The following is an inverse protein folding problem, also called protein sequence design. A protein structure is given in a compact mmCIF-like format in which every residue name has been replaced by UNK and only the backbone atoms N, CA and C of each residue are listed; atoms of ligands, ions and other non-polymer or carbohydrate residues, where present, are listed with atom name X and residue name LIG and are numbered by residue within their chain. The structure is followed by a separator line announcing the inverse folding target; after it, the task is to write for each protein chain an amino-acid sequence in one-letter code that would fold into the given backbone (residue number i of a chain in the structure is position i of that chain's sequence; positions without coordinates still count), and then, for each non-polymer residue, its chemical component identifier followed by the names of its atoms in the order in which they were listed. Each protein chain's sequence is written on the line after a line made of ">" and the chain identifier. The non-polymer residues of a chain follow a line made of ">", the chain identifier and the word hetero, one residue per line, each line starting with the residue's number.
data_IF_867568422440
#
_entry.id   IF_867568422440
#
_cell.length_a   1.000
_cell.length_b   1.000
_cell.length_c   1.000
_cell.angle_alpha   90.00
_cell.angle_beta   90.00
_cell.angle_gamma   90.00
#
_symmetry.space_group_name_H-M   'P 1'
#
loop_
_entity.id
_entity.type
_entity.pdbx_description
1 polymer ?
#
# COMPACT_ATOMS: atom_id res chain seq x y z
N UNK A 1 16.17 -9.36 5.54
CA UNK A 1 14.68 -9.54 5.93
C UNK A 1 14.79 -11.01 6.16
N UNK A 2 13.82 -11.47 7.21
CA UNK A 2 13.64 -12.81 7.67
C UNK A 2 11.98 -13.12 6.82
N UNK A 3 11.41 -11.94 6.34
CA UNK A 3 9.68 -12.98 5.54
C UNK A 3 9.89 -11.94 4.22
N UNK A 4 9.04 -12.56 3.76
CA UNK A 4 8.69 -12.51 2.23
C UNK A 4 7.21 -11.52 2.50
N UNK A 5 7.22 -10.19 2.00
CA UNK A 5 5.48 -9.34 1.90
C UNK A 5 5.25 -9.55 0.50
N UNK A 6 4.08 -9.29 0.22
CA UNK A 6 3.20 -9.13 -0.79
C UNK A 6 2.67 -8.18 0.10
N UNK A 7 3.02 -7.18 -1.06
CA UNK A 7 1.85 -5.51 -0.77
C UNK A 7 1.02 -5.61 -1.60
N UNK A 8 -0.24 -5.06 -1.43
CA UNK A 8 -1.25 -5.06 -2.32
C UNK A 8 -1.43 -3.81 -2.59
N UNK A 9 -1.42 -3.18 -3.47
CA UNK A 9 -2.01 -1.54 -3.69
C UNK A 9 -3.47 -2.08 -4.04
N UNK A 10 -4.84 -1.67 -3.25
CA UNK A 10 -6.35 -1.55 -3.09
C UNK A 10 -6.80 -0.95 -4.71
N UNK A 11 -7.57 -1.95 -4.83
CA UNK A 11 -8.48 -2.13 -6.10
C UNK A 11 -9.16 -1.14 -5.91
N UNK A 12 -10.03 -0.30 -7.43
CA UNK A 12 -10.29 0.79 -7.89
C UNK A 12 -11.66 0.96 -6.79
N UNK A 13 -11.63 2.32 -6.04
CA UNK A 13 -12.53 2.87 -5.22
C UNK A 13 -13.29 3.79 -5.82
N UNK A 14 -14.64 3.98 -5.18
CA UNK A 14 -15.68 5.09 -5.55
C UNK A 14 -14.64 6.54 -4.46
N UNK A 15 -14.98 7.40 -5.64
CA UNK A 15 -14.16 9.00 -4.54
C UNK A 15 -15.06 9.19 -3.77
N UNK A 16 -15.19 9.31 -2.43
CA UNK A 16 -15.93 9.98 -1.36
C UNK A 16 -15.24 11.02 -0.78
N UNK A 17 -15.60 12.41 -0.14
CA UNK A 17 -14.95 12.92 1.05
C UNK A 17 -14.52 12.30 2.14
N UNK A 18 -15.20 11.28 2.02
CA UNK A 18 -14.76 10.21 3.76
C UNK A 18 -13.85 9.20 3.29
N UNK A 19 -12.54 9.47 3.29
CA UNK A 19 -11.27 8.80 3.43
C UNK A 19 -11.32 7.52 3.40
N UNK A 20 -11.43 7.42 4.92
CA UNK A 20 -12.33 6.45 5.79
C UNK A 20 -12.71 4.64 5.50
N UNK A 21 -13.83 5.32 5.22
CA UNK A 21 -15.12 4.76 4.34
C UNK A 21 -15.09 4.48 3.20
N UNK A 22 -14.85 5.37 2.45
CA UNK A 22 -14.66 5.28 0.68
C UNK A 22 -14.41 3.78 0.34
N UNK A 23 -15.83 2.97 -0.17
CA UNK A 23 -15.58 1.87 -0.84
C UNK A 23 -14.82 1.73 -2.09
N UNK A 24 -15.23 0.17 -2.18
CA UNK A 24 -14.65 -0.42 -3.60
C UNK A 24 -15.59 0.28 -4.58
N UNK A 25 -15.10 0.28 -6.06
CA UNK A 25 -16.18 0.50 -7.04
C UNK A 25 -16.96 -0.94 -7.58
N UNK A 26 -17.90 -1.02 -8.36
CA UNK A 26 -18.43 -2.32 -9.27
C UNK A 26 -16.79 -3.06 -9.80
N UNK A 27 -16.26 -1.80 -10.31
CA UNK A 27 -14.73 -2.72 -11.28
C UNK A 27 -13.48 -3.07 -10.37
N UNK A 28 -13.62 -2.38 -9.17
CA UNK A 28 -12.51 -2.81 -7.93
C UNK A 28 -13.13 -3.98 -7.49
N UNK A 29 -14.25 -4.35 -7.53
CA UNK A 29 -15.03 -5.90 -6.62
C UNK A 29 -14.27 -6.59 -7.96
N UNK A 30 -14.44 -6.56 -9.02
CA UNK A 30 -14.73 -7.28 -10.15
C UNK A 30 -12.99 -8.03 -10.47
N UNK A 31 -12.46 -6.59 -10.43
CA UNK A 31 -10.81 -6.87 -10.23
C UNK A 31 -10.10 -7.97 -9.17
N UNK A 32 -10.86 -8.07 -8.10
CA UNK A 32 -10.63 -9.20 -6.78
C UNK A 32 -10.34 -10.21 -7.34
N UNK A 33 -10.47 -10.94 -8.24
CA UNK A 33 -10.18 -12.10 -8.76
C UNK A 33 -8.53 -11.88 -9.56
N UNK A 34 -8.09 -11.13 -9.69
CA UNK A 34 -6.60 -11.03 -10.19
C UNK A 34 -5.87 -11.54 -8.78
N UNK A 35 -5.97 -11.38 -7.80
CA UNK A 35 -5.62 -11.24 -6.47
C UNK A 35 -5.50 -13.06 -6.26
N UNK A 36 -6.42 -14.39 -6.75
CA UNK A 36 -6.52 -15.27 -6.42
C UNK A 36 -5.66 -16.75 -6.57
N UNK A 37 -4.86 -16.15 -7.40
CA UNK A 37 -3.51 -16.80 -7.20
C UNK A 37 -2.45 -16.71 -5.80
N UNK A 38 -2.73 -15.53 -4.97
CA UNK A 38 -1.87 -15.46 -3.59
C UNK A 38 -2.92 -16.77 -2.86
N UNK A 39 -4.09 -17.06 -2.77
CA UNK A 39 -4.59 -17.98 -2.50
C UNK A 39 -3.84 -19.63 -2.17
N UNK A 40 -2.41 -19.86 -3.26
CA UNK A 40 -2.28 -21.05 -2.93
C UNK A 40 -0.81 -20.65 -2.50
N UNK A 41 0.09 -19.56 -1.62
CA UNK A 41 1.11 -19.31 -1.38
C UNK A 41 0.79 -19.59 0.05
N UNK A 42 2.11 -19.40 0.91
CA UNK A 42 2.09 -20.23 2.20
C UNK A 42 1.91 -18.84 3.51
N UNK A 43 0.75 -18.19 2.60
CA UNK A 43 0.83 -16.90 3.71
C UNK A 43 -0.20 -17.37 4.83
N UNK A 44 0.57 -16.48 5.73
CA UNK A 44 0.33 -16.81 7.65
C UNK A 44 -0.20 -15.26 8.07
N UNK A 45 -0.39 -14.86 7.11
CA UNK A 45 -0.38 -13.56 8.30
C UNK A 45 -1.11 -11.98 6.85
N UNK A 46 -2.44 -11.47 7.61
CA UNK A 46 -2.85 -10.09 6.29
C UNK A 46 -2.65 -8.82 7.51
N UNK A 47 -1.96 -8.18 6.50
CA UNK A 47 -2.16 -6.57 7.71
C UNK A 47 -2.94 -5.85 6.71
N UNK A 48 -3.33 -5.13 7.28
CA UNK A 48 -4.15 -3.54 6.28
C UNK A 48 -4.33 -2.31 6.55
N UNK A 49 -4.27 -1.69 5.97
CA UNK A 49 -4.46 -0.34 5.90
C UNK A 49 -6.69 0.13 6.80
N UNK A 50 -6.66 0.91 7.80
CA UNK A 50 -7.62 0.84 8.25
C UNK A 50 -9.06 1.29 7.24
N UNK A 51 -8.46 1.65 6.19
CA UNK A 51 -9.76 2.19 4.91
C UNK A 51 -10.09 1.26 4.65
N UNK A 52 -11.71 1.01 4.15
CA UNK A 52 -12.42 0.03 3.91
C UNK A 52 -12.06 -0.22 2.15
N UNK A 53 -11.93 0.27 1.36
CA UNK A 53 -11.39 0.34 0.17
C UNK A 53 -9.91 -0.81 0.56
N UNK A 54 -9.06 -0.75 1.15
CA UNK A 54 -7.64 -1.41 1.45
C UNK A 54 -8.59 -2.88 2.24
N UNK A 55 -9.27 -2.85 3.32
CA UNK A 55 -9.94 -4.24 3.93
C UNK A 55 -10.41 -4.90 2.88
N UNK A 56 -11.62 -3.94 2.26
CA UNK A 56 -12.24 -4.91 1.16
C UNK A 56 -11.52 -5.68 0.15
N UNK A 57 -10.41 -5.00 -0.68
CA UNK A 57 -9.56 -5.71 -1.44
C UNK A 57 -8.92 -7.17 -0.95
N UNK A 58 -8.69 -7.51 -0.18
CA UNK A 58 -7.92 -8.71 0.86
C UNK A 58 -9.12 -9.78 1.26
N UNK A 59 -10.29 -8.77 2.11
CA UNK A 59 -11.12 -9.68 2.36
C UNK A 59 -11.99 -10.44 1.57
N UNK A 60 -11.85 -11.06 0.32
CA UNK A 60 -11.86 -12.71 -0.29
C UNK A 60 -10.69 -13.62 -0.05
N UNK A 61 -9.66 -12.72 -0.03
CA UNK A 61 -8.43 -13.32 0.36
C UNK A 61 -8.45 -14.02 1.47
N UNK A 62 -8.74 -13.27 2.63
CA UNK A 62 -8.64 -13.83 3.65
C UNK A 62 -9.75 -14.64 4.36
N UNK A 63 -10.97 -14.67 3.66
CA UNK A 63 -11.70 -15.64 3.89
C UNK A 63 -11.16 -16.86 3.12
N UNK A 64 -10.55 -17.29 2.20
CA UNK A 64 -10.30 -18.10 1.34
C UNK A 64 -9.22 -18.76 2.36
N UNK A 65 -8.24 -17.74 2.76
CA UNK A 65 -6.93 -18.02 3.56
C UNK A 65 -7.11 -18.34 5.19
N UNK A 66 -8.56 -18.65 5.30
CA UNK A 66 -8.98 -18.39 6.69
C UNK A 66 -8.63 -17.89 7.71
N UNK A 67 -7.70 -16.51 7.29
CA UNK A 67 -7.00 -15.58 7.90
C UNK A 67 -7.57 -14.31 8.20
N UNK A 68 -7.44 -13.54 9.54
CA UNK A 68 -8.50 -12.69 10.40
C UNK A 68 -7.10 -11.07 9.90
N UNK A 69 -8.11 -10.35 9.06
CA UNK A 69 -7.36 -9.38 8.73
C UNK A 69 -6.74 -7.97 10.03
N UNK A 70 -5.44 -7.86 10.31
CA UNK A 70 -5.17 -7.08 11.31
C UNK A 70 -5.07 -5.76 10.91
N UNK A 71 -5.46 -4.91 11.64
CA UNK A 71 -5.53 -3.76 11.12
C UNK A 71 -4.58 -2.54 11.52
N UNK A 72 -3.73 -1.44 10.68
CA UNK A 72 -2.57 -1.03 11.45
C UNK A 72 -3.04 0.56 10.91
N UNK A 73 -2.79 1.63 12.11
CA UNK A 73 -3.04 3.02 10.89
C UNK A 73 -1.66 3.36 10.34
N UNK A 74 -0.69 3.09 10.92
CA UNK A 74 0.85 3.23 9.91
C UNK A 74 0.79 2.75 8.03
N UNK A 75 -0.27 2.44 8.08
CA UNK A 75 -0.63 1.49 6.80
C UNK A 75 -1.26 2.47 5.97
N UNK A 76 -2.19 3.46 6.34
CA UNK A 76 -2.88 4.58 6.09
C UNK A 76 -2.28 5.09 4.28
N UNK A 77 -2.79 5.42 3.67
CA UNK A 77 -2.26 6.38 2.02
C UNK A 77 -1.47 8.01 2.85
N UNK A 78 -0.67 8.21 2.48
CA UNK A 78 0.08 9.27 2.87
C UNK A 78 -0.67 10.36 2.65
N UNK A 79 -1.16 11.67 3.64
CA UNK A 79 -2.32 12.59 3.09
C UNK A 79 -1.53 13.70 2.51
N UNK A 80 -2.04 13.92 1.76
CA UNK A 80 -1.19 15.08 0.93
C UNK A 80 -1.02 16.49 1.63
N UNK A 81 -2.56 16.66 1.91
CA UNK A 81 -2.63 18.00 1.87
C UNK A 81 -4.16 18.19 3.36
N UNK A 82 -4.14 18.79 4.13
CA UNK A 82 -5.50 19.17 4.72
C UNK A 82 -6.06 20.34 3.79
N UNK A 83 -5.83 21.17 2.72
CA UNK A 83 -6.78 21.90 1.26
C UNK A 83 -6.64 21.11 0.60
N UNK A 84 -7.99 21.26 -0.41
CA UNK A 84 -7.90 20.66 -1.77
C UNK A 84 -6.72 21.99 -2.46
N UNK A 85 -6.24 20.87 -3.35
CA UNK A 85 -5.55 20.63 -4.68
C UNK A 85 -6.18 20.98 -5.49
N UNK A 86 -6.08 22.11 -6.49
CA UNK A 86 -7.10 21.92 -7.84
C UNK A 86 -6.25 20.98 -8.78
N UNK A 87 -7.09 20.77 -9.60
CA UNK A 87 -7.08 19.15 -10.58
C UNK A 87 -5.55 19.41 -11.51
N UNK A 88 -5.78 20.83 -11.97
CA UNK A 88 -4.76 21.47 -12.77
C UNK A 88 -2.74 21.52 -11.86
N UNK A 89 -2.97 21.73 -10.44
CA UNK A 89 -1.75 21.74 -9.60
C UNK A 89 -1.53 20.46 -8.84
N UNK A 90 -2.59 19.63 -9.02
CA UNK A 90 -2.09 18.19 -8.08
C UNK A 90 -1.12 17.35 -8.65
N UNK A 91 -0.51 17.19 -10.33
CA UNK A 91 0.52 16.22 -10.42
C UNK A 91 1.50 16.98 -10.12
N UNK A 92 1.78 18.21 -10.29
CA UNK A 92 3.62 19.05 -9.49
C UNK A 92 3.16 18.93 -8.47
N UNK A 93 2.30 18.92 -7.91
CA UNK A 93 2.60 18.75 -6.31
C UNK A 93 2.59 17.22 -5.61
N UNK A 94 2.42 16.51 -6.59
CA UNK A 94 2.84 14.63 -6.61
C UNK A 94 3.77 15.09 -7.01
N UNK A 95 4.75 15.86 -7.93
CA UNK A 95 6.40 15.43 -8.30
C UNK A 95 7.05 16.20 -7.37
N UNK A 96 6.46 17.49 -7.02
CA UNK A 96 7.89 18.41 -5.83
C UNK A 96 7.56 17.35 -4.63
N UNK A 97 6.58 16.41 -3.86
CA UNK A 97 6.80 15.76 -2.77
C UNK A 97 8.12 14.41 -3.22
N UNK A 98 7.46 13.91 -4.30
CA UNK A 98 8.46 12.65 -4.53
C UNK A 98 10.03 13.34 -4.81
N UNK A 99 10.13 14.69 -5.06
CA UNK A 99 11.51 14.99 -5.54
C UNK A 99 11.89 15.71 -4.32
N UNK A 100 11.54 15.86 -3.19
CA UNK A 100 11.80 16.21 -2.32
C UNK A 100 11.22 16.01 -0.65
N UNK A 101 11.73 14.90 -0.86
CA UNK A 101 11.25 13.68 0.77
C UNK A 101 10.99 14.43 1.88
N UNK A 102 11.39 15.49 2.07
CA UNK A 102 11.06 16.03 3.57
C UNK A 102 10.28 17.57 3.49
N UNK A 103 9.95 17.69 2.04
CA UNK A 103 8.50 18.70 2.06
C UNK A 103 7.48 18.02 2.26
N UNK A 104 6.63 18.60 2.91
CA UNK A 104 5.04 18.66 3.01
C UNK A 104 4.02 20.01 2.49
N UNK A 105 2.88 19.38 1.97
CA UNK A 105 1.72 20.43 1.92
C UNK A 105 1.23 20.85 3.43
N UNK A 106 0.67 22.06 3.17
CA UNK A 106 0.01 22.24 4.25
C UNK A 106 -0.90 21.64 5.15
N UNK A 107 -1.03 20.86 6.41
CA UNK A 107 -1.54 19.75 7.25
C UNK A 107 -0.94 18.39 6.36
N UNK A 108 -0.72 18.28 5.42
CA UNK A 108 0.30 17.06 4.93
C UNK A 108 1.27 16.43 5.60
N UNK A 109 1.43 15.04 4.98
CA UNK A 109 2.55 14.29 5.20
C UNK A 109 3.77 14.11 4.15
N UNK A 110 4.76 14.26 4.91
CA UNK A 110 6.22 14.28 3.90
C UNK A 110 6.32 12.79 3.35
N UNK A 111 7.06 12.57 2.27
CA UNK A 111 7.54 11.04 2.19
C UNK A 111 8.27 10.57 2.82
N UNK A 112 9.31 11.51 3.52
CA UNK A 112 9.74 11.05 4.99
C UNK A 112 9.41 10.55 6.02
N UNK A 113 8.50 11.25 6.42
CA UNK A 113 7.31 11.12 7.37
C UNK A 113 6.12 9.42 7.29
N UNK A 114 5.52 9.94 6.02
CA UNK A 114 5.20 8.24 5.83
C UNK A 114 5.92 6.87 5.70
N UNK A 115 7.35 7.17 5.06
CA UNK A 115 8.60 5.87 5.34
C UNK A 115 8.93 5.54 6.42
N UNK A 116 8.67 6.46 7.48
CA UNK A 116 9.22 6.52 8.27
C UNK A 116 7.90 5.74 9.31
N UNK A 117 7.07 6.00 9.38
CA UNK A 117 5.84 4.86 9.73
C UNK A 117 5.76 3.49 9.25
N UNK A 118 5.71 3.53 8.00
CA UNK A 118 6.10 2.08 7.57
C UNK A 118 7.11 1.42 7.79
N UNK A 119 7.91 2.12 7.55
CA UNK A 119 9.23 1.01 8.30
C UNK A 119 9.12 0.76 9.24
N UNK A 120 8.40 0.85 10.74
CA UNK A 120 8.53 1.02 12.02
C UNK A 120 7.36 -0.49 12.10
N UNK A 121 6.73 -0.42 11.14
CA UNK A 121 5.41 -1.38 11.27
C UNK A 121 6.51 -2.82 10.70
N UNK A 122 6.92 -2.43 9.45
CA UNK A 122 7.54 -3.80 8.77
C UNK A 122 8.82 -3.90 9.62
N UNK A 123 9.85 -3.44 10.75
CA UNK A 123 10.52 -3.57 11.70
C UNK A 123 10.07 -4.45 12.67
N UNK A 124 8.91 -4.28 13.38
CA UNK A 124 8.05 -4.81 14.33
C UNK A 124 7.48 -6.17 13.65
N UNK A 125 7.06 -6.44 12.52
CA UNK A 125 6.67 -7.44 11.84
C UNK A 125 8.16 -8.42 11.65
N UNK A 126 9.16 -8.07 11.66
CA UNK A 126 10.36 -9.02 11.21
C UNK A 126 10.60 -9.36 12.42
N UNK A 127 9.97 -8.65 13.84
CA UNK A 127 10.39 -9.12 14.88
C UNK A 127 8.98 -9.97 15.42
N UNK A 128 7.89 -9.91 14.93
CA UNK A 128 6.87 -10.50 15.21
C UNK A 128 6.81 -12.57 14.62
N UNK A 129 7.44 -11.90 13.42
CA UNK A 129 7.40 -13.13 12.00
C UNK A 129 8.33 -13.42 11.92
N UNK A 130 8.90 -14.88 10.98
CA UNK A 130 10.14 -15.50 11.64
C UNK A 130 9.71 -16.64 10.33
N UNK A 131 10.37 -16.18 9.18
CA UNK A 131 10.57 -16.90 7.86
C UNK A 131 8.83 -17.55 7.27
N UNK A 132 8.17 -16.11 7.13
CA UNK A 132 6.39 -16.49 7.05
C UNK A 132 6.57 -15.48 5.54
N UNK A 133 5.44 -15.42 4.86
CA UNK A 133 4.60 -14.66 3.87
C UNK A 133 3.59 -14.05 4.42
N UNK A 134 3.56 -12.59 4.40
CA UNK A 134 2.80 -11.81 4.95
C UNK A 134 2.32 -11.34 3.81
N UNK A 135 0.77 -11.35 3.88
CA UNK A 135 0.21 -9.72 3.20
C UNK A 135 0.09 -8.70 3.88
N UNK A 136 0.33 -7.35 2.96
CA UNK A 136 0.10 -5.89 3.43
C UNK A 136 -0.98 -5.21 1.97
N UNK A 137 -2.12 -5.05 2.72
CA UNK A 137 -2.85 -4.10 1.97
C UNK A 137 -2.80 -2.91 2.32
N UNK A 138 -2.68 -1.98 1.57
CA UNK A 138 -2.15 -0.51 1.78
C UNK A 138 -2.49 0.51 0.25
N UNK A 139 -1.69 1.51 0.11
CA UNK A 139 -2.30 2.32 -0.92
C UNK A 139 -1.06 2.78 -1.77
N UNK A 140 -1.13 3.34 -3.00
CA UNK A 140 0.08 3.45 -3.82
C UNK A 140 0.88 4.06 -3.72
N UNK A 141 0.75 5.22 -3.02
CA UNK A 141 2.16 6.72 -2.66
C UNK A 141 2.62 5.33 -1.37
N UNK A 142 2.11 4.75 -0.42
CA UNK A 142 2.88 4.63 0.72
C UNK A 142 3.78 3.12 0.87
N UNK A 143 2.54 2.52 -0.33
CA UNK A 143 3.97 1.21 -0.64
C UNK A 143 4.88 1.41 -1.52
N UNK A 144 4.97 2.66 -2.14
CA UNK A 144 6.26 2.61 -3.23
C UNK A 144 7.25 3.53 -2.39
N UNK A 145 6.55 4.21 -1.35
CA UNK A 145 7.39 5.22 -0.88
C UNK A 145 8.46 4.07 0.56
N UNK A 146 7.48 3.54 0.76
CA UNK A 146 8.39 2.07 1.41
C UNK A 146 9.11 1.40 0.74
N UNK A 147 8.90 0.75 -0.36
CA UNK A 147 9.97 -0.25 -0.70
C UNK A 147 11.07 1.18 -1.65
N UNK A 148 10.97 2.28 -2.41
CA UNK A 148 11.67 3.13 -2.29
C UNK A 148 13.27 3.04 -1.92
N UNK A 149 13.11 2.45 -0.62
CA UNK A 149 14.27 2.55 0.84
C UNK A 149 14.60 1.08 0.19
N UNK A 150 14.70 0.07 -0.35
CA UNK A 150 14.95 -1.17 -0.97
C UNK A 150 15.34 -1.05 -2.46
N UNK A 151 14.39 -0.48 -3.22
CA UNK A 151 15.13 -0.08 -4.55
C UNK A 151 15.12 1.32 -4.99
N UNK A 152 15.81 2.01 -5.61
CA UNK A 152 15.85 3.46 -5.79
C UNK A 152 14.66 3.59 -7.29
N UNK A 153 14.18 2.36 -8.08
CA UNK A 153 14.28 2.13 -9.39
C UNK A 153 12.29 2.82 -8.72
N UNK A 154 12.34 2.30 -7.69
CA UNK A 154 10.56 2.87 -7.24
C UNK A 154 10.58 4.33 -7.01
N UNK A 155 9.99 5.26 -7.95
CA UNK A 155 9.95 6.78 -7.82
C UNK A 155 8.84 6.77 -8.02
N UNK A 156 8.65 8.23 -8.50
CA UNK A 156 7.14 8.22 -9.33
C UNK A 156 6.85 7.93 -9.99
N UNK A 157 7.94 7.95 -11.28
CA UNK A 157 6.86 7.15 -12.35
C UNK A 157 6.23 5.92 -11.80
N UNK A 158 7.50 4.80 -11.50
CA UNK A 158 7.19 3.42 -10.84
C UNK A 158 5.50 3.70 -10.78
N UNK A 159 5.09 4.14 -9.29
CA UNK A 159 3.95 4.83 -8.91
C UNK A 159 2.89 5.16 -9.49
N UNK A 160 3.38 5.66 -10.24
CA UNK A 160 2.15 6.29 -11.15
C UNK A 160 1.58 5.04 -12.58
N UNK A 161 2.56 4.49 -12.53
CA UNK A 161 2.12 3.06 -13.58
C UNK A 161 1.83 1.96 -12.94
N UNK A 162 1.40 2.10 -11.41
CA UNK A 162 0.77 0.90 -10.58
C UNK A 162 -0.89 0.75 -11.22
N UNK A 163 -1.28 -0.40 -11.42
CA UNK A 163 -2.41 -0.70 -11.56
C UNK A 163 -3.21 -0.67 -10.27
N UNK A 164 -4.62 -0.80 -10.18
CA UNK A 164 -5.54 -1.52 -9.36
C UNK A 164 -6.88 -2.04 -9.49
N UNK A 165 -6.49 -3.17 -8.74
CA UNK A 165 -5.13 -3.25 -7.79
C UNK A 165 -3.80 -3.85 -8.53
N UNK A 166 -3.15 -3.87 -7.51
CA UNK A 166 -1.14 -4.04 -8.01
C UNK A 166 -0.96 -5.25 -6.68
N UNK A 167 0.45 -5.41 -7.28
CA UNK A 167 1.24 -6.51 -6.03
C UNK A 167 2.41 -6.62 -6.19
N UNK A 168 2.95 -6.13 -5.41
CA UNK A 168 4.68 -5.77 -5.37
C UNK A 168 4.98 -6.82 -4.09
N UNK A 169 5.87 -7.86 -4.48
CA UNK A 169 6.71 -9.15 -3.31
C UNK A 169 7.80 -7.94 -3.32
N UNK A 170 8.36 -7.88 -1.94
CA UNK A 170 9.64 -8.00 -1.24
C UNK A 170 10.13 -8.89 -0.58
N UNK A 171 11.28 -9.93 -1.35
CA UNK A 171 11.72 -10.64 -1.07
C UNK A 171 12.71 -10.97 0.59
N UNK A 172 13.03 -12.45 1.06
CA UNK A 172 13.90 -12.48 1.96
C UNK A 172 15.39 -11.70 1.70
N UNK A 173 16.16 -11.17 0.19
CA UNK A 173 16.75 -11.44 -0.02
C UNK A 173 16.82 -9.67 0.06
N UNK A 174 16.20 -9.10 -0.01
CA UNK A 174 15.90 -7.54 -0.47
C UNK A 174 15.14 -7.38 -1.98
N UNK A 175 15.02 -8.36 -2.86
CA UNK A 175 14.96 -7.74 -3.85
C UNK A 175 12.92 -7.28 -4.32
N UNK A 176 12.62 -6.59 -5.35
CA UNK A 176 11.47 -6.49 -5.69
C UNK A 176 10.74 -6.62 -6.57
N UNK A 177 9.78 -7.31 -6.85
CA UNK A 177 9.32 -7.78 -8.01
C UNK A 177 7.70 -7.57 -8.06
N UNK A 178 7.52 -7.17 -9.20
CA UNK A 178 5.62 -6.69 -9.45
C UNK A 178 5.12 -7.72 -10.16
N UNK A 179 4.07 -8.69 -9.49
CA UNK A 179 3.40 -9.56 -10.00
C UNK A 179 1.98 -8.99 -10.66
N UNK A 180 1.29 -7.99 -10.99
CA UNK A 180 0.27 -7.37 -11.94
C UNK A 180 0.29 -6.06 -12.83
#
# INVERSE_FOLDING_TARGET
>A
MNNTYYFIRHAHSIYTPDEINRPLSDKGLESLAQLDFLADKPITAIYSSPYQRAIQTVEPLAQSLKLAIQTDKRLIERKLSSQAIADQDFEEALMQLWSRPTFSLVGGESNQQAQQRALALLHELEIKHQNEEIIISSHGNLICILLSTFDSYIDYNFWHNLSMPDVLVLDKNGNISRLL
#
